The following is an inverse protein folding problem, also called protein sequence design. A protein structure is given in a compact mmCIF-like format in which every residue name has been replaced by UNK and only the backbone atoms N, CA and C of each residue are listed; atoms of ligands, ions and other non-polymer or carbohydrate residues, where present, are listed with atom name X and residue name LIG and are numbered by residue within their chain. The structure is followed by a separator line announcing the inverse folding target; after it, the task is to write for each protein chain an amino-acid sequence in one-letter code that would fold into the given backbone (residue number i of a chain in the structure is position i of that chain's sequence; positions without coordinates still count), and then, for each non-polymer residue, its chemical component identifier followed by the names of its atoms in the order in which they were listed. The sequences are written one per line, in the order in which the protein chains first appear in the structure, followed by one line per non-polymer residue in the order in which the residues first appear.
data_IF_247115237552
#
_entry.id   IF_247115237552
#
_cell.length_a   1.000
_cell.length_b   1.000
_cell.length_c   1.000
_cell.angle_alpha   90.00
_cell.angle_beta   90.00
_cell.angle_gamma   90.00
#
_symmetry.space_group_name_H-M   'P 1'
#
loop_
_entity.id
_entity.type
_entity.pdbx_description
1 polymer ?
#
# COMPACT_ATOMS: atom_id res chain seq x y z
N UNK A 1 26.16 34.64 22.77
CA UNK A 1 25.22 34.31 22.83
C UNK A 1 25.26 32.77 21.71
N UNK A 2 25.09 32.11 22.19
CA UNK A 2 25.31 30.48 21.60
C UNK A 2 23.90 30.39 21.09
N UNK A 3 24.42 30.11 20.01
CA UNK A 3 22.91 29.82 18.86
C UNK A 3 22.52 28.51 19.27
N UNK A 4 21.53 28.16 19.98
CA UNK A 4 21.49 26.92 19.77
C UNK A 4 20.67 26.42 18.48
N UNK A 5 21.42 25.30 17.45
CA UNK A 5 21.02 24.65 16.67
C UNK A 5 19.65 24.01 16.88
N UNK A 6 18.88 24.00 16.42
CA UNK A 6 17.84 23.30 16.63
C UNK A 6 17.84 22.25 15.97
N UNK A 7 18.02 20.84 16.87
CA UNK A 7 18.08 19.57 15.76
C UNK A 7 16.86 19.21 14.90
N UNK A 8 16.70 19.65 13.77
CA UNK A 8 15.57 19.21 12.84
C UNK A 8 15.03 17.66 12.94
N UNK A 9 14.23 17.29 13.59
CA UNK A 9 13.67 16.31 13.69
C UNK A 9 12.99 15.85 12.07
N UNK A 10 13.80 14.12 11.78
CA UNK A 10 13.16 14.33 10.69
C UNK A 10 11.67 12.98 10.58
N UNK A 11 10.95 13.37 9.61
CA UNK A 11 9.60 12.23 9.69
C UNK A 11 9.62 11.02 10.04
N UNK A 12 11.18 10.28 10.04
CA UNK A 12 11.49 9.08 10.20
C UNK A 12 11.90 9.00 11.78
N UNK A 13 11.79 9.87 12.39
CA UNK A 13 12.56 10.05 13.92
C UNK A 13 11.19 9.76 14.66
N UNK A 14 9.87 10.24 13.76
CA UNK A 14 8.73 10.54 14.39
C UNK A 14 7.65 10.01 14.22
N UNK A 15 7.86 8.34 13.90
CA UNK A 15 7.51 7.21 13.33
C UNK A 15 7.93 5.98 13.61
N UNK A 16 7.45 4.61 13.74
CA UNK A 16 7.71 3.44 14.18
C UNK A 16 8.03 2.91 12.96
N UNK A 17 9.38 1.85 12.30
CA UNK A 17 8.97 1.18 10.99
C UNK A 17 8.09 0.50 11.22
N UNK A 18 7.94 0.02 9.76
CA UNK A 18 6.54 -0.82 9.55
C UNK A 18 7.01 -2.39 9.58
N UNK A 19 6.09 -2.97 10.31
CA UNK A 19 6.71 -4.43 10.27
C UNK A 19 5.25 -5.14 9.56
N UNK A 20 6.02 -6.12 8.15
CA UNK A 20 5.12 -7.14 7.55
C UNK A 20 5.86 -8.10 7.63
N UNK A 21 5.11 -8.96 8.40
CA UNK A 21 5.81 -10.49 8.42
C UNK A 21 7.02 -10.65 8.69
N UNK A 22 7.57 -10.17 9.85
CA UNK A 22 8.95 -10.02 10.36
C UNK A 22 9.97 -9.19 9.63
N UNK A 23 9.70 -8.52 8.29
CA UNK A 23 10.73 -7.14 7.76
C UNK A 23 9.91 -5.81 8.15
N UNK A 24 11.42 -5.56 8.34
CA UNK A 24 11.07 -3.63 8.57
C UNK A 24 11.09 -3.09 7.70
N UNK A 25 10.06 -1.81 7.27
CA UNK A 25 10.10 -1.29 6.47
C UNK A 25 10.12 0.63 7.02
N UNK A 26 10.73 1.47 6.30
CA UNK A 26 10.23 2.55 6.60
C UNK A 26 9.59 3.54 6.09
N UNK A 27 9.39 3.26 4.71
CA UNK A 27 8.00 3.54 3.96
C UNK A 27 7.10 3.37 4.07
N UNK A 28 5.71 3.68 3.96
CA UNK A 28 4.35 3.34 4.68
C UNK A 28 3.92 3.20 3.21
N UNK A 29 4.53 3.45 1.76
CA UNK A 29 4.40 3.71 0.83
C UNK A 29 4.74 2.03 -0.19
N UNK A 30 3.83 1.40 -0.92
CA UNK A 30 3.93 0.32 -2.14
C UNK A 30 3.61 0.58 -3.08
N UNK A 31 4.79 0.61 -4.44
CA UNK A 31 4.01 0.92 -5.71
C UNK A 31 4.19 -0.37 -6.16
N UNK A 32 3.23 -0.53 -7.49
CA UNK A 32 3.33 -1.44 -8.38
C UNK A 32 4.20 -0.90 -9.93
N UNK A 33 4.51 -2.12 -10.89
CA UNK A 33 5.19 -1.62 -11.54
C UNK A 33 4.64 -1.62 -13.28
N UNK A 34 2.92 -1.76 -12.96
CA UNK A 34 2.37 -1.72 -14.19
C UNK A 34 1.79 -0.19 -15.05
N UNK A 35 1.55 -0.32 -15.83
CA UNK A 35 1.22 0.56 -16.83
C UNK A 35 2.32 1.97 -17.21
N UNK A 36 3.12 2.21 -16.68
CA UNK A 36 4.02 3.54 -16.98
C UNK A 36 4.38 2.99 -18.82
N UNK A 37 4.69 4.26 -19.31
CA UNK A 37 4.85 4.49 -20.61
C UNK A 37 6.49 3.41 -20.97
N UNK A 38 7.08 3.48 -19.95
CA UNK A 38 8.35 2.61 -20.55
C UNK A 38 9.16 2.74 -19.14
N UNK A 39 10.22 1.49 -19.20
CA UNK A 39 11.15 1.46 -17.67
C UNK A 39 11.45 2.42 -16.99
N UNK A 40 12.40 3.20 -17.90
CA UNK A 40 13.41 4.21 -17.26
C UNK A 40 12.07 4.75 -15.90
N UNK A 41 11.21 5.88 -16.81
CA UNK A 41 9.64 6.61 -16.01
C UNK A 41 9.54 5.48 -15.12
N UNK A 42 9.08 4.14 -14.81
CA UNK A 42 8.78 3.18 -14.31
C UNK A 42 10.06 3.68 -12.84
N UNK A 43 11.28 3.18 -13.30
CA UNK A 43 12.28 3.27 -12.21
C UNK A 43 11.93 4.42 -11.60
N UNK A 44 12.32 5.67 -12.07
CA UNK A 44 12.63 7.20 -11.84
C UNK A 44 11.43 7.32 -11.18
N UNK A 45 10.14 7.10 -10.97
CA UNK A 45 9.47 7.46 -10.40
C UNK A 45 8.89 6.17 -9.50
N UNK A 46 9.36 4.93 -9.40
CA UNK A 46 9.48 4.22 -8.13
C UNK A 46 10.65 4.82 -7.04
N UNK A 47 11.85 5.54 -7.47
CA UNK A 47 12.57 6.10 -6.79
C UNK A 47 11.91 7.36 -6.07
N UNK A 48 11.58 8.01 -7.48
CA UNK A 48 10.87 9.15 -6.84
C UNK A 48 9.69 9.13 -5.48
N UNK A 49 8.84 8.20 -5.44
CA UNK A 49 8.22 7.71 -4.30
C UNK A 49 8.23 7.19 -3.22
N UNK A 50 10.08 6.83 -2.96
CA UNK A 50 10.94 6.01 -1.60
C UNK A 50 10.09 5.34 -1.27
N UNK A 51 9.62 4.29 -1.79
CA UNK A 51 8.98 2.88 -1.85
C UNK A 51 10.12 2.30 -1.40
N UNK A 52 10.04 1.05 -0.86
CA UNK A 52 11.08 0.30 -0.49
C UNK A 52 10.66 -1.15 -0.77
N UNK A 53 9.28 -1.34 -1.04
CA UNK A 53 8.28 -2.55 -1.45
C UNK A 53 7.68 -2.32 -2.92
N UNK A 54 8.36 -3.16 -3.64
CA UNK A 54 7.80 -2.71 -5.33
C UNK A 54 6.81 -4.06 -5.81
N UNK A 55 5.62 -4.28 -6.08
CA UNK A 55 4.91 -5.31 -6.74
C UNK A 55 5.33 -5.41 -8.05
N UNK A 56 5.27 -6.93 -8.36
CA UNK A 56 5.50 -7.44 -9.88
C UNK A 56 4.61 -8.19 -10.30
N UNK A 57 4.20 -8.20 -11.13
CA UNK A 57 2.65 -9.06 -11.26
C UNK A 57 3.38 -10.06 -12.18
N UNK A 58 3.60 -11.32 -11.62
CA UNK A 58 4.24 -12.55 -12.15
C UNK A 58 3.69 -13.10 -13.74
N UNK A 59 2.55 -13.03 -13.60
CA UNK A 59 1.74 -13.87 -14.60
C UNK A 59 2.25 -12.79 -16.40
N UNK A 60 2.38 -11.43 -15.83
CA UNK A 60 3.15 -10.83 -16.93
C UNK A 60 4.75 -10.62 -16.74
N UNK A 61 5.45 -10.40 -16.28
CA UNK A 61 6.59 -10.33 -16.04
C UNK A 61 7.28 -11.73 -16.90
N UNK A 62 8.67 -11.26 -17.98
CA UNK A 62 9.54 -12.12 -18.25
C UNK A 62 10.48 -12.05 -16.92
N UNK A 63 10.61 -13.74 -16.55
CA UNK A 63 11.19 -13.61 -15.43
C UNK A 63 12.55 -13.95 -16.18
N UNK A 64 13.19 -13.69 -16.68
CA UNK A 64 14.77 -14.04 -17.55
C UNK A 64 15.32 -12.64 -17.31
N UNK A 65 15.86 -12.43 -16.44
CA UNK A 65 16.19 -10.86 -15.90
C UNK A 65 17.75 -10.59 -16.71
N UNK A 66 17.90 -11.16 -17.49
CA UNK A 66 19.29 -11.12 -18.68
C UNK A 66 18.27 -9.97 -19.67
N UNK A 67 17.54 -10.10 -20.18
CA UNK A 67 16.91 -9.35 -20.93
C UNK A 67 16.52 -7.97 -20.47
N UNK A 68 16.91 -7.10 -21.54
CA UNK A 68 17.14 -6.01 -21.05
C UNK A 68 15.57 -5.13 -21.61
N UNK A 69 14.74 -5.68 -21.86
CA UNK A 69 13.26 -5.08 -22.01
C UNK A 69 12.18 -5.56 -20.82
N UNK A 70 12.98 -6.88 -20.04
CA UNK A 70 12.47 -7.25 -18.48
C UNK A 70 12.20 -6.17 -17.91
N UNK A 71 11.34 -5.87 -16.62
CA UNK A 71 11.07 -5.22 -15.75
C UNK A 71 12.52 -5.89 -14.71
N UNK A 72 12.39 -7.12 -14.46
CA UNK A 72 13.14 -7.47 -13.58
C UNK A 72 14.69 -6.88 -13.95
N UNK A 73 15.09 -6.75 -15.05
CA UNK A 73 16.60 -6.67 -15.49
C UNK A 73 16.64 -4.73 -14.79
N UNK A 74 15.00 -3.93 -14.69
CA UNK A 74 15.96 -2.82 -14.22
C UNK A 74 15.25 -2.28 -12.41
N UNK A 75 14.98 -3.50 -12.09
CA UNK A 75 14.37 -3.50 -10.43
C UNK A 75 15.55 -4.64 -9.99
N UNK A 76 16.56 -3.79 -9.27
CA UNK A 76 17.32 -4.95 -8.56
C UNK A 76 16.70 -5.27 -7.29
N UNK A 77 16.78 -6.17 -6.77
CA UNK A 77 16.49 -7.21 -5.27
C UNK A 77 17.63 -6.33 -3.97
N UNK A 78 18.62 -5.78 -4.67
CA UNK A 78 19.51 -4.84 -4.02
C UNK A 78 18.58 -3.26 -3.35
N UNK A 79 17.95 -3.17 -4.20
CA UNK A 79 17.54 -1.79 -3.97
C UNK A 79 15.74 -1.72 -3.46
N UNK A 80 15.20 -3.13 -3.82
CA UNK A 80 14.18 -2.87 -3.55
C UNK A 80 13.95 -4.60 -3.25
N UNK A 81 12.64 -4.36 -2.00
CA UNK A 81 12.11 -5.49 -1.57
C UNK A 81 10.98 -5.73 -2.66
N UNK A 82 11.64 -6.93 -3.43
CA UNK A 82 10.46 -7.40 -4.53
C UNK A 82 9.08 -8.26 -4.34
N UNK A 83 8.13 -7.45 -4.42
CA UNK A 83 6.65 -8.26 -4.19
C UNK A 83 6.20 -9.15 -5.06
N UNK A 84 5.98 -10.41 -5.35
CA UNK A 84 5.41 -10.90 -6.29
C UNK A 84 4.15 -10.78 -6.19
N UNK A 85 3.08 -10.53 -7.05
CA UNK A 85 1.52 -10.80 -7.19
C UNK A 85 1.07 -11.06 -7.99
N UNK A 86 -0.16 -11.87 -7.74
CA UNK A 86 -0.74 -13.10 -8.93
C UNK A 86 -1.95 -12.28 -9.53
N UNK A 87 -1.87 -11.18 -9.52
CA UNK A 87 -2.82 -9.74 -10.61
C UNK A 87 -3.03 -10.52 -11.52
N UNK A 88 -4.43 -10.72 -11.69
CA UNK A 88 -5.22 -10.98 -13.32
C UNK A 88 -5.31 -12.78 -12.84
N UNK A 89 -5.44 -13.19 -11.60
CA UNK A 89 -5.63 -14.21 -11.39
C UNK A 89 -7.61 -14.55 -10.97
N UNK A 90 -8.11 -15.51 -11.54
CA UNK A 90 -9.53 -15.83 -11.72
C UNK A 90 -9.95 -16.42 -10.93
N UNK A 91 -8.97 -17.66 -10.33
CA UNK A 91 -9.24 -18.81 -9.27
C UNK A 91 -8.37 -18.94 -8.54
N UNK A 92 -8.34 -19.18 -7.41
CA UNK A 92 -7.46 -20.04 -5.98
C UNK A 92 -6.40 -20.59 -6.78
N UNK A 93 -7.07 -21.59 -7.51
CA UNK A 93 -5.33 -22.83 -8.20
C UNK A 93 -4.55 -21.38 -8.55
N UNK A 94 -5.19 -20.82 -9.85
CA UNK A 94 -4.16 -19.96 -10.59
C UNK A 94 -3.15 -19.41 -9.86
N UNK A 95 -3.99 -18.67 -8.85
CA UNK A 95 -3.31 -17.58 -7.72
C UNK A 95 -2.10 -18.79 -7.15
N UNK A 96 -2.47 -19.63 -6.62
CA UNK A 96 -1.51 -20.66 -6.11
C UNK A 96 -0.39 -21.05 -6.73
N UNK A 97 -1.16 -21.22 -8.04
CA UNK A 97 0.00 -21.92 -8.95
C UNK A 97 1.28 -20.76 -8.91
N UNK A 98 0.30 -19.45 -9.69
CA UNK A 98 1.40 -18.40 -9.77
C UNK A 98 2.56 -17.93 -8.42
N UNK A 99 2.06 -18.08 -7.51
CA UNK A 99 3.01 -18.00 -6.42
C UNK A 99 4.21 -18.86 -6.27
N UNK A 100 3.81 -19.82 -6.26
CA UNK A 100 5.08 -21.10 -6.50
C UNK A 100 5.51 -20.92 -7.50
N UNK A 101 5.36 -20.35 -8.27
CA UNK A 101 5.98 -20.18 -9.71
C UNK A 101 7.37 -19.01 -9.13
N UNK A 102 6.43 -17.73 -9.19
CA UNK A 102 7.45 -16.38 -8.40
C UNK A 102 9.03 -17.26 -7.33
N UNK A 103 7.92 -18.25 -6.32
CA UNK A 103 9.05 -18.63 -5.36
C UNK A 103 10.03 -19.24 -6.12
N UNK A 104 9.76 -20.54 -6.87
CA UNK A 104 10.58 -21.28 -7.72
C UNK A 104 11.91 -20.23 -8.83
N UNK A 105 11.28 -19.28 -9.32
CA UNK A 105 11.74 -17.76 -10.10
C UNK A 105 12.80 -17.13 -8.89
N UNK A 106 12.88 -17.94 -7.85
CA UNK A 106 13.63 -17.02 -7.35
C UNK A 106 13.26 -15.78 -6.32
N UNK A 107 11.88 -15.40 -6.38
CA UNK A 107 11.93 -14.56 -5.67
C UNK A 107 11.49 -15.20 -3.95
N UNK A 108 11.40 -13.72 -3.11
CA UNK A 108 11.03 -14.14 -1.78
C UNK A 108 9.84 -15.06 -1.28
N UNK A 109 9.80 -15.34 -0.11
CA UNK A 109 8.39 -16.17 0.50
C UNK A 109 7.27 -15.15 0.23
N UNK A 110 7.39 -13.82 0.22
CA UNK A 110 6.11 -12.98 0.42
C UNK A 110 5.56 -12.89 -1.17
N UNK A 111 4.14 -12.90 -1.09
CA UNK A 111 3.37 -12.51 -2.48
C UNK A 111 1.98 -11.94 -1.79
N UNK A 112 1.77 -10.93 -2.78
CA UNK A 112 0.64 -10.15 -2.78
C UNK A 112 -0.77 -11.04 -3.29
N UNK A 113 -1.58 -11.62 -2.70
CA UNK A 113 -2.25 -12.25 -3.38
C UNK A 113 -3.83 -11.58 -3.75
N UNK A 114 -3.88 -11.83 -5.16
CA UNK A 114 -5.24 -11.63 -5.82
C UNK A 114 -5.67 -12.74 -6.46
N UNK A 115 -7.36 -12.77 -6.00
CA UNK A 115 -8.39 -13.42 -7.03
C UNK A 115 -9.12 -12.70 -7.14
N UNK A 116 -9.22 -12.29 -8.61
CA UNK A 116 -10.81 -11.10 -9.24
C UNK A 116 -12.00 -12.33 -9.43
N UNK A 117 -13.18 -11.77 -8.81
CA UNK A 117 -14.05 -12.46 -9.03
C UNK A 117 -14.89 -11.59 -9.87
N UNK A 118 -14.43 -10.75 -10.52
CA UNK A 118 -15.73 -9.93 -11.91
C UNK A 118 -14.51 -9.39 -12.65
N UNK A 119 -14.07 -9.61 -14.00
CA UNK A 119 -13.56 -8.49 -14.76
C UNK A 119 -14.00 -6.76 -14.98
N UNK A 120 -15.59 -6.58 -15.12
CA UNK A 120 -15.72 -5.34 -15.02
C UNK A 120 -15.23 -4.32 -13.87
N UNK A 121 -15.21 -4.73 -12.58
CA UNK A 121 -15.00 -3.76 -11.20
C UNK A 121 -13.48 -4.28 -10.73
N UNK A 122 -13.18 -5.70 -11.02
CA UNK A 122 -12.01 -5.81 -10.72
C UNK A 122 -11.95 -6.10 -9.10
N UNK A 123 -13.28 -6.28 -8.33
CA UNK A 123 -13.61 -6.65 -6.99
C UNK A 123 -13.26 -8.14 -7.03
N UNK A 124 -12.48 -8.80 -5.39
CA UNK A 124 -11.71 -10.27 -5.16
C UNK A 124 -13.15 -10.53 -5.21
N UNK A 125 -12.97 -12.20 -5.82
CA UNK A 125 -13.46 -13.43 -5.04
C UNK A 125 -13.22 -13.60 -3.65
N UNK A 126 -13.85 -13.47 -2.65
CA UNK A 126 -13.13 -13.77 -1.43
C UNK A 126 -12.98 -15.37 -1.25
N UNK A 127 -13.79 -15.86 -1.44
CA UNK A 127 -14.15 -17.40 -1.21
C UNK A 127 -12.87 -17.62 -1.67
N UNK A 128 -12.36 -17.61 -3.06
CA UNK A 128 -11.54 -18.07 -3.62
C UNK A 128 -9.83 -17.36 -2.97
N UNK A 129 -9.67 -16.07 -2.89
CA UNK A 129 -8.79 -15.43 -1.56
C UNK A 129 -8.53 -16.51 -0.61
N UNK A 130 -9.91 -16.34 0.38
CA UNK A 130 -9.67 -17.39 1.81
C UNK A 130 -9.04 -18.54 1.36
N UNK A 131 -9.73 -19.39 0.32
CA UNK A 131 -8.65 -21.03 0.05
C UNK A 131 -7.34 -20.34 -0.48
N UNK A 132 -7.22 -19.59 -1.12
CA UNK A 132 -5.64 -19.49 -2.01
C UNK A 132 -4.76 -19.07 -0.73
N UNK A 133 -5.37 -18.15 0.25
CA UNK A 133 -4.73 -17.36 1.18
C UNK A 133 -4.15 -18.75 2.33
N UNK A 134 -5.05 -18.98 2.63
CA UNK A 134 -4.53 -20.45 3.42
C UNK A 134 -3.96 -21.50 3.29
N UNK A 135 -4.02 -21.94 1.84
CA UNK A 135 -2.93 -22.74 1.37
C UNK A 135 -1.89 -22.21 1.62
N UNK A 136 -1.36 -21.06 0.74
CA UNK A 136 -0.08 -20.42 0.82
C UNK A 136 0.11 -20.36 1.98
N UNK A 137 -0.50 -19.75 3.30
CA UNK A 137 -0.03 -19.69 4.53
C UNK A 137 0.54 -20.85 4.90
N UNK A 138 -0.27 -22.02 5.14
CA UNK A 138 0.25 -23.51 5.58
C UNK A 138 1.32 -23.71 4.61
N UNK A 139 1.83 -23.40 3.46
CA UNK A 139 3.14 -23.50 2.52
C UNK A 139 4.11 -22.72 3.15
N UNK A 140 3.86 -21.69 3.78
CA UNK A 140 5.31 -20.84 4.34
C UNK A 140 5.45 -19.71 3.78
N UNK A 141 4.42 -18.94 2.98
CA UNK A 141 4.49 -17.69 2.58
C UNK A 141 4.02 -17.08 3.30
N UNK A 142 4.38 -15.22 3.09
CA UNK A 142 3.95 -14.74 3.59
C UNK A 142 3.17 -13.60 2.88
N UNK A 143 1.40 -14.13 3.40
CA UNK A 143 0.81 -13.62 2.27
C UNK A 143 0.02 -12.25 2.40
N UNK A 144 0.46 -11.37 1.91
CA UNK A 144 -0.76 -10.08 1.97
C UNK A 144 -1.83 -10.24 0.68
N UNK A 145 -3.28 -10.18 1.41
CA UNK A 145 -4.11 -10.69 0.68
C UNK A 145 -4.92 -9.51 0.39
N UNK A 146 -5.36 -8.95 -1.02
CA UNK A 146 -5.94 -8.10 -1.76
C UNK A 146 -7.78 -8.62 -1.12
N UNK A 147 -8.42 -8.07 -0.84
CA UNK A 147 -9.73 -8.12 -0.51
C UNK A 147 -10.51 -6.73 -0.43
N UNK A 148 -12.32 -6.42 -0.35
CA UNK A 148 -13.19 -6.15 -0.33
C UNK A 148 -12.85 -4.98 1.19
N UNK A 149 -13.42 -3.87 1.31
CA UNK A 149 -13.61 -3.29 2.87
C UNK A 149 -14.22 -4.20 3.84
N UNK A 150 -14.78 -5.27 3.83
CA UNK A 150 -15.31 -6.10 4.53
C UNK A 150 -14.90 -6.50 5.82
N UNK A 151 -15.15 -6.30 7.24
CA UNK A 151 -14.77 -6.61 8.03
C UNK A 151 -14.23 -7.80 8.88
N UNK A 152 -15.51 -8.83 8.31
CA UNK A 152 -15.89 -9.98 8.03
C UNK A 152 -14.61 -11.28 7.48
N UNK A 153 -14.39 -10.62 6.18
CA UNK A 153 -13.85 -11.28 5.40
C UNK A 153 -12.30 -10.96 5.78
N UNK A 154 -11.87 -9.58 6.10
CA UNK A 154 -10.91 -9.01 6.49
C UNK A 154 -10.01 -10.22 7.97
N UNK A 155 -11.02 -10.06 8.91
CA UNK A 155 -10.65 -11.17 10.16
C UNK A 155 -10.38 -12.45 9.63
N UNK A 156 -11.27 -13.00 8.89
CA UNK A 156 -10.67 -14.55 8.48
C UNK A 156 -9.62 -14.23 7.05
N UNK A 157 -9.30 -13.38 6.73
CA UNK A 157 -7.77 -13.42 5.79
C UNK A 157 -6.63 -13.65 7.13
N UNK A 158 -6.97 -12.56 8.13
CA UNK A 158 -6.03 -13.05 9.54
C UNK A 158 -6.01 -14.11 9.90
N UNK A 159 -7.18 -14.77 10.71
CA UNK A 159 -7.23 -16.09 10.94
C UNK A 159 -6.44 -17.11 9.69
N UNK A 160 -6.64 -16.99 8.29
CA UNK A 160 -5.87 -17.96 7.81
C UNK A 160 -4.15 -17.54 7.69
N UNK A 161 -3.79 -16.72 8.14
CA UNK A 161 -2.35 -16.84 8.78
C UNK A 161 -1.88 -15.67 7.37
N UNK A 162 -2.43 -14.71 6.84
CA UNK A 162 -2.12 -13.69 5.89
C UNK A 162 -1.11 -12.08 6.97
N UNK A 163 -0.15 -12.09 6.62
CA UNK A 163 0.38 -11.37 7.49
C UNK A 163 0.31 -9.98 6.99
N UNK A 164 -0.52 -9.44 6.05
CA UNK A 164 -1.33 -7.95 6.33
C UNK A 164 -2.54 -8.20 5.09
N UNK A 165 -3.34 -7.67 5.64
CA UNK A 165 -4.73 -7.31 5.06
C UNK A 165 -4.67 -6.07 4.46
N UNK A 166 -5.29 -6.24 2.77
CA UNK A 166 -4.53 -5.31 2.02
C UNK A 166 -6.46 -5.23 1.52
N UNK A 167 -7.39 -4.35 2.15
CA UNK A 167 -8.79 -3.72 1.91
C UNK A 167 -8.41 -2.70 0.95
N UNK A 168 -9.49 -2.68 -0.26
CA UNK A 168 -9.24 -1.74 -1.19
C UNK A 168 -10.32 -0.51 -0.58
N UNK A 169 -9.79 0.88 -1.01
CA UNK A 169 -9.94 2.12 -0.77
C UNK A 169 -11.68 2.32 -1.51
N UNK A 170 -11.48 1.94 -3.10
CA UNK A 170 -12.41 1.58 -4.29
C UNK A 170 -11.77 0.54 -5.32
N UNK A 171 -12.66 0.74 -6.23
CA UNK A 171 -12.14 -0.40 -7.24
C UNK A 171 -10.63 0.01 -7.87
N UNK A 172 -9.81 -0.88 -8.36
CA UNK A 172 -8.45 -0.83 -8.28
C UNK A 172 -8.87 0.25 -9.74
N UNK A 173 -7.99 0.87 -9.84
CA UNK A 173 -7.65 2.51 -10.69
C UNK A 173 -8.97 3.01 -10.87
N UNK A 174 -9.75 3.06 -10.18
CA UNK A 174 -10.88 4.18 -10.19
C UNK A 174 -10.75 5.98 -10.06
N UNK A 175 -9.66 5.91 -9.20
CA UNK A 175 -9.06 6.86 -8.55
C UNK A 175 -10.32 8.16 -7.49
N UNK A 176 -10.59 6.95 -6.97
CA UNK A 176 -12.23 8.09 -6.39
C UNK A 176 -11.72 7.76 -4.73
N UNK A 177 -10.65 7.55 -4.54
CA UNK A 177 -9.88 7.21 -3.09
C UNK A 177 -11.06 6.81 -1.94
N UNK A 178 -10.93 7.37 -0.67
CA UNK A 178 -11.38 6.19 0.34
C UNK A 178 -13.12 6.38 0.40
N UNK A 179 -13.87 5.36 0.00
CA UNK A 179 -15.16 5.80 -0.67
C UNK A 179 -15.93 5.34 1.12
N UNK A 180 -15.66 4.25 1.97
CA UNK A 180 -16.00 3.83 2.85
C UNK A 180 -15.52 4.02 4.24
N UNK A 181 -14.54 5.12 4.54
CA UNK A 181 -13.78 5.49 5.81
C UNK A 181 -14.04 4.86 6.97
N UNK A 182 -15.82 4.58 6.96
CA UNK A 182 -16.07 3.96 8.13
C UNK A 182 -15.37 2.37 8.23
N UNK A 183 -16.00 1.12 7.07
CA UNK A 183 -15.19 0.12 6.68
C UNK A 183 -13.26 -0.15 7.67
N UNK A 184 -12.91 0.95 6.86
CA UNK A 184 -11.48 1.05 6.89
C UNK A 184 -10.85 0.83 8.18
N UNK A 185 -11.77 1.98 9.02
CA UNK A 185 -11.40 2.46 10.43
C UNK A 185 -11.41 1.11 11.35
N UNK A 186 -12.52 0.72 11.04
CA UNK A 186 -13.22 -0.62 11.73
C UNK A 186 -12.35 -1.94 11.59
N UNK A 187 -12.04 -2.28 10.49
CA UNK A 187 -10.68 -3.32 9.62
C UNK A 187 -9.46 -2.53 11.07
N UNK A 188 -9.33 -1.44 10.72
CA UNK A 188 -7.81 -1.12 11.21
C UNK A 188 -8.08 -1.41 12.82
N UNK A 189 -9.13 -1.09 13.45
CA UNK A 189 -9.40 -1.17 14.47
C UNK A 189 -9.16 -2.79 15.69
N UNK A 190 -9.44 -3.81 14.26
CA UNK A 190 -9.73 -4.71 15.26
C UNK A 190 -8.92 -6.12 14.43
N UNK A 191 -7.79 -5.86 13.90
CA UNK A 191 -7.11 -6.45 12.83
C UNK A 191 -5.52 -6.53 14.08
N UNK A 192 -5.06 -7.51 14.37
CA UNK A 192 -3.61 -7.00 14.82
C UNK A 192 -2.21 -7.33 13.53
N UNK A 193 -2.65 -7.62 12.46
CA UNK A 193 -2.12 -8.28 11.41
C UNK A 193 -1.85 -6.44 10.64
N UNK A 194 -0.81 -6.17 9.88
CA UNK A 194 -1.22 -5.00 9.35
C UNK A 194 -1.80 -4.71 8.36
N UNK A 195 -2.66 -3.23 8.08
CA UNK A 195 -3.90 -3.18 6.63
C UNK A 195 -3.11 -2.30 6.03
N UNK A 196 -2.92 -2.37 5.12
CA UNK A 196 -2.48 -1.85 3.77
C UNK A 196 -3.35 -1.70 2.94
N UNK A 197 -4.08 -0.57 2.60
CA UNK A 197 -5.26 0.07 1.45
C UNK A 197 -4.27 -0.04 0.36
N UNK A 198 -5.10 -0.82 -0.21
CA UNK A 198 -4.56 -1.44 -1.79
C UNK A 198 -5.68 -0.56 -2.66
N UNK A 199 -5.20 -0.26 -3.76
CA UNK A 199 -6.24 0.27 -4.92
C UNK A 199 -7.47 1.49 -4.86
N UNK A 200 -7.61 2.05 -5.58
CA UNK A 200 -8.45 3.55 -5.16
C UNK A 200 -7.80 5.07 -5.24
N UNK A 201 -6.76 4.87 -4.72
CA UNK A 201 -6.19 6.35 -4.49
C UNK A 201 -5.70 6.86 -5.62
N UNK A 202 -6.64 7.73 -6.26
CA UNK A 202 -5.78 8.83 -7.31
C UNK A 202 -4.90 9.96 -7.43
N UNK A 203 -4.99 10.48 -6.11
CA UNK A 203 -3.97 11.71 -5.95
C UNK A 203 -3.43 11.89 -4.61
N UNK A 204 -2.27 12.74 -4.56
CA UNK A 204 -2.25 13.04 -2.77
C UNK A 204 -3.03 13.25 -1.72
N UNK A 205 -4.25 14.10 -2.40
CA UNK A 205 -5.01 13.98 -1.11
C UNK A 205 -5.33 12.47 -0.73
N UNK A 206 -5.81 12.06 -1.69
CA UNK A 206 -6.42 10.53 -1.33
C UNK A 206 -5.55 9.74 -0.51
N UNK A 207 -4.37 9.74 -0.63
CA UNK A 207 -3.61 9.42 0.32
C UNK A 207 -3.18 9.61 1.76
N UNK A 208 -3.39 10.95 1.49
CA UNK A 208 -2.78 11.35 3.20
C UNK A 208 -4.39 11.07 3.70
N UNK A 209 -6.14 11.61 3.55
CA UNK A 209 -6.83 10.75 3.70
C UNK A 209 -6.98 9.63 4.48
N UNK A 210 -6.49 8.44 3.39
CA UNK A 210 -6.41 7.22 3.41
C UNK A 210 -5.44 6.93 5.07
N UNK A 211 -4.19 7.59 5.28
CA UNK A 211 -3.22 7.21 5.97
C UNK A 211 -3.68 8.07 7.35
N UNK A 212 -4.57 8.92 7.42
CA UNK A 212 -5.56 9.62 8.57
C UNK A 212 -6.64 8.93 9.26
N UNK A 213 -7.14 7.71 8.38
CA UNK A 213 -7.33 6.75 8.63
C UNK A 213 -6.78 5.61 9.83
N UNK A 214 -5.58 5.53 9.98
CA UNK A 214 -4.85 5.17 10.85
C UNK A 214 -4.39 3.88 10.30
N UNK A 215 -4.47 3.10 8.90
CA UNK A 215 -3.82 1.91 8.04
C UNK A 215 -2.39 2.55 7.97
N UNK A 216 -1.66 1.09 8.40
CA UNK A 216 -0.48 1.10 8.38
C UNK A 216 0.50 1.49 6.99
N UNK A 217 0.16 1.39 6.17
CA UNK A 217 0.48 1.90 4.52
C UNK A 217 -0.43 1.78 3.62
N UNK A 218 -0.31 2.52 2.31
CA UNK A 218 -0.82 2.38 1.13
C UNK A 218 0.06 1.33 0.11
N UNK A 219 -0.91 0.71 -0.82
CA UNK A 219 -0.14 0.28 -1.97
C UNK A 219 -0.98 1.05 -3.31
N UNK A 220 -0.75 1.64 -4.26
CA UNK A 220 -1.01 2.79 -5.73
C UNK A 220 0.02 2.11 -6.52
N UNK A 221 -0.70 2.03 -8.17
CA UNK A 221 0.01 1.79 -9.43
C UNK A 221 -0.47 2.92 -10.19
N UNK A 222 -2.16 2.91 -10.82
CA UNK A 222 -2.66 3.57 -11.77
C UNK A 222 -2.44 5.00 -11.16
N UNK A 223 -2.53 5.61 -10.05
CA UNK A 223 -2.12 6.89 -9.31
C UNK A 223 -0.99 7.97 -9.95
N UNK A 224 -0.18 6.50 -10.00
CA UNK A 224 1.21 7.39 -10.41
C UNK A 224 1.45 7.17 -12.02
N UNK A 225 1.45 5.90 -12.64
CA UNK A 225 1.88 5.74 -13.68
C UNK A 225 0.50 6.26 -14.84
N UNK A 226 -0.15 6.32 -14.64
CA UNK A 226 -1.47 7.20 -14.93
C UNK A 226 -1.62 9.12 -14.80
N UNK A 227 -0.61 9.36 -14.62
CA UNK A 227 -0.10 10.99 -14.30
C UNK A 227 0.10 11.20 -15.41
N UNK A 228 0.10 12.40 -15.80
CA UNK A 228 0.69 13.78 -16.57
C UNK A 228 2.82 13.65 -16.71
N UNK A 229 2.89 13.64 -15.04
CA UNK A 229 3.92 13.85 -14.71
C UNK A 229 4.04 12.49 -13.89
N UNK A 230 4.50 11.34 -13.96
CA UNK A 230 4.73 10.32 -12.99
C UNK A 230 5.60 10.48 -11.71
N UNK A 231 6.71 11.02 -11.94
CA UNK A 231 8.11 11.21 -11.23
C UNK A 231 7.30 12.32 -10.10
N UNK A 232 7.02 13.81 -10.66
CA UNK A 232 6.45 14.26 -9.47
C UNK A 232 5.08 14.11 -9.00
N UNK A 233 4.10 13.06 -9.64
CA UNK A 233 3.09 12.71 -8.39
C UNK A 233 3.76 11.61 -7.55
N UNK A 234 5.25 10.95 -8.16
CA UNK A 234 5.36 9.78 -7.06
C UNK A 234 6.02 10.57 -5.66
N UNK A 235 6.62 11.73 -5.58
CA UNK A 235 6.79 12.97 -4.81
C UNK A 235 5.86 13.22 -3.95
N UNK A 236 5.06 13.65 -4.87
CA UNK A 236 3.64 13.96 -4.24
C UNK A 236 3.27 13.45 -3.14
N UNK A 237 2.63 11.52 -3.45
CA UNK A 237 2.14 11.03 -2.71
C UNK A 237 2.85 10.36 -1.72
N UNK A 238 4.61 10.38 -1.89
CA UNK A 238 5.43 9.86 -0.74
C UNK A 238 5.50 11.23 0.52
N UNK A 239 4.88 12.30 0.40
CA UNK A 239 4.40 13.21 1.18
C UNK A 239 3.12 13.44 1.93
N UNK A 240 2.37 13.18 0.91
CA UNK A 240 0.83 12.63 1.21
C UNK A 240 0.89 11.56 2.48
N UNK A 241 1.48 10.48 2.10
CA UNK A 241 1.52 9.55 3.40
C UNK A 241 2.25 9.52 4.39
N UNK A 242 3.49 10.59 4.22
CA UNK A 242 4.22 11.03 5.50
C UNK A 242 3.36 11.84 5.96
N UNK A 243 2.78 12.97 5.61
CA UNK A 243 1.96 13.94 6.22
C UNK A 243 0.77 13.03 6.91
N UNK A 244 -0.09 12.13 6.42
CA UNK A 244 -1.59 11.46 6.51
C UNK A 244 -1.03 10.69 7.97
N UNK A 245 0.20 9.94 8.37
CA UNK A 245 0.81 9.40 9.09
C UNK A 245 1.19 10.35 9.95
N UNK A 246 1.58 10.96 10.05
CA UNK A 246 1.98 11.71 11.05
C UNK A 246 1.00 12.58 11.96
N UNK A 247 -0.04 12.82 10.93
CA UNK A 247 -1.49 13.66 11.03
C UNK A 247 -2.00 12.66 12.08
N UNK A 248 -2.14 11.33 11.96
CA UNK A 248 -3.03 10.17 12.69
C UNK A 248 -2.06 10.15 14.04
N UNK A 249 -0.81 10.11 14.23
CA UNK A 249 -0.04 9.72 14.88
C UNK A 249 -0.05 11.23 16.17
N UNK A 250 -0.62 12.61 15.50
CA UNK A 250 -0.22 13.53 16.28
C UNK A 250 -1.83 13.40 16.69
N UNK A 251 -3.20 13.14 16.20
CA UNK A 251 -4.06 13.31 16.77
C UNK A 251 -4.88 14.26 16.51
N UNK A 252 -6.46 13.78 15.62
CA UNK A 252 -6.95 15.11 15.01
C UNK A 252 -7.62 16.00 15.97
N UNK A 253 -7.51 17.79 16.16
CA UNK A 253 -8.27 18.19 16.59
C UNK A 253 -9.74 17.99 16.58
N UNK A 254 -11.19 17.60 17.60
CA UNK A 254 -12.33 17.58 17.46
C UNK A 254 -12.91 18.58 16.96
N UNK A 255 -13.58 18.30 15.54
CA UNK A 255 -14.48 18.82 15.09
C UNK A 255 -16.05 19.33 15.57
N UNK A 256 -16.01 21.05 15.55
CA UNK A 256 -16.83 21.49 15.89
C UNK A 256 -17.96 22.08 14.86
N UNK A 257 -19.21 21.99 15.20
CA UNK A 257 -20.34 22.93 14.87
C UNK A 257 -20.33 24.41 14.37
N UNK A 258 -19.44 25.18 15.57
CA UNK A 258 -19.12 26.48 15.92
C UNK A 258 -18.07 27.05 16.25
N UNK A 259 -18.22 28.01 15.59
CA UNK A 259 -16.26 28.64 15.54
C UNK A 259 -16.24 28.67 17.09
N UNK A 260 -14.75 28.40 17.44
CA UNK A 260 -14.07 28.67 18.75
C UNK A 260 -13.35 29.70 18.46
N UNK A 261 -12.87 31.02 18.88
CA UNK A 261 -11.67 31.58 18.12
C UNK A 261 -10.65 31.25 18.86
N UNK A 262 -9.96 31.58 17.66
CA UNK A 262 -8.52 30.85 18.05
C UNK A 262 -7.39 31.85 19.12
N UNK A 263 -7.53 33.19 18.93
CA UNK A 263 -7.09 33.95 20.16
C UNK A 263 -7.82 34.08 21.38
N UNK A 264 -7.22 34.34 22.35
CA UNK A 264 -8.26 34.54 23.67
C UNK A 264 -8.72 35.54 23.71
N UNK A 265 -10.21 35.80 24.41
CA UNK A 265 -11.26 37.05 23.94
C UNK A 265 -10.94 37.67 25.55
N UNK A 266 -9.89 37.11 26.46
CA UNK A 266 -9.96 37.96 28.00
C UNK A 266 -8.69 38.66 27.32
N UNK A 267 -8.17 40.36 27.87
CA UNK A 267 -6.97 40.95 28.22
C UNK A 267 -7.01 41.84 26.59
N UNK A 268 -8.10 41.70 26.30
CA UNK A 268 -8.24 43.22 24.98
C UNK A 268 -8.11 44.35 25.31
N UNK A 269 -7.80 45.18 25.14
CA UNK A 269 -7.52 46.70 25.35
C UNK A 269 -8.73 47.01 24.66
N UNK A 270 -9.52 47.69 25.88
CA UNK A 270 -10.48 48.32 24.89
C UNK A 270 -10.00 49.51 24.26
#
# INVERSE_FOLDING_TARGET
MTEAAGTTVTADELDVPLDIGGVEFTSRLIVGTGKYENNEIMVDAIRASGAEMVTVAVRRVDLDRTKEEAILHHLSPDDFFLLANTAGCYTAEDAIRYARLARAAGFNEFVKLEVIGDERTLLPDVQATLVAAKTLADEGFKVMAYTNDDLITALRLEDAGCVAVMPLASPIGSGLGVVNPYSIREIKGRLEAPVIVDAGVGTASDACVTMEQGVDGVLMNTALAAADDPVRMSHAMRHAVVAGRLAFLAGRMPSREVAVPSSPTRGMLD
#
